data_IF_845858725578
#
_entry.id   IF_845858725578
#
_cell.length_a   1.000
_cell.length_b   1.000
_cell.length_c   1.000
_cell.angle_alpha   90.00
_cell.angle_beta   90.00
_cell.angle_gamma   90.00
#
_symmetry.space_group_name_H-M   'P 1'
#
loop_
_entity.id
_entity.type
_entity.pdbx_description
1 polymer ?
#
# COMPACT_ATOMS: atom_id res chain seq x y z
N UNK A 1 -29.19 -32.07 -19.59
CA UNK A 1 -29.29 -31.25 -17.97
C UNK A 1 -28.13 -30.50 -18.20
N UNK A 2 -27.71 -29.29 -19.23
CA UNK A 2 -27.02 -28.71 -19.39
C UNK A 2 -26.92 -26.98 -18.68
N UNK A 3 -26.43 -26.76 -17.94
CA UNK A 3 -26.65 -25.38 -16.94
C UNK A 3 -26.11 -24.04 -17.93
N UNK A 4 -27.00 -23.09 -18.01
CA UNK A 4 -26.52 -22.49 -19.10
C UNK A 4 -26.86 -21.41 -18.35
N UNK A 5 -25.19 -20.99 -17.75
CA UNK A 5 -24.61 -19.89 -17.32
C UNK A 5 -24.68 -19.33 -18.21
N UNK A 6 -25.44 -17.67 -18.61
CA UNK A 6 -25.56 -17.24 -19.48
C UNK A 6 -24.51 -16.21 -18.92
N UNK A 7 -23.62 -15.52 -19.71
CA UNK A 7 -22.43 -14.70 -18.83
C UNK A 7 -23.24 -13.18 -19.08
N UNK A 8 -23.58 -13.22 -17.86
CA UNK A 8 -24.30 -11.60 -17.95
C UNK A 8 -23.97 -10.17 -18.90
N UNK A 9 -24.07 -9.69 -19.24
CA UNK A 9 -23.97 -8.30 -20.10
C UNK A 9 -22.91 -7.82 -19.38
N UNK A 10 -21.74 -7.17 -19.70
CA UNK A 10 -20.82 -6.29 -19.01
C UNK A 10 -22.01 -4.91 -19.53
N UNK A 11 -23.03 -4.12 -18.70
CA UNK A 11 -22.75 -2.80 -18.36
C UNK A 11 -21.28 -2.23 -18.24
N UNK A 12 -21.26 -1.38 -18.80
CA UNK A 12 -19.76 -0.88 -18.54
C UNK A 12 -19.08 -1.51 -17.58
N UNK A 13 -18.37 -2.07 -17.49
CA UNK A 13 -17.20 -2.34 -16.67
C UNK A 13 -16.23 -1.43 -16.55
N UNK A 14 -16.22 -0.40 -16.04
CA UNK A 14 -15.54 0.37 -16.32
C UNK A 14 -14.10 -0.46 -15.23
N UNK A 15 -12.51 -0.48 -16.12
CA UNK A 15 -11.71 -1.24 -16.17
C UNK A 15 -11.37 -0.51 -15.03
N UNK A 16 -10.69 -1.09 -13.99
CA UNK A 16 -10.55 -0.72 -12.38
C UNK A 16 -8.95 0.09 -13.17
N UNK A 17 -9.21 1.48 -12.52
CA UNK A 17 -7.72 1.93 -13.09
C UNK A 17 -6.88 2.01 -11.63
N UNK A 18 -5.56 1.76 -11.72
CA UNK A 18 -4.70 2.02 -10.47
C UNK A 18 -4.50 3.63 -10.21
N UNK A 19 -5.08 3.95 -8.85
CA UNK A 19 -5.12 5.30 -8.56
C UNK A 19 -3.86 6.10 -8.51
N UNK A 20 -2.53 4.98 -8.79
CA UNK A 20 -0.94 6.03 -8.46
C UNK A 20 -0.73 5.12 -10.32
N UNK A 21 0.00 5.76 -10.88
CA UNK A 21 0.83 5.11 -12.13
C UNK A 21 2.09 4.84 -11.90
N UNK A 22 2.71 4.11 -11.96
CA UNK A 22 4.13 3.82 -11.45
C UNK A 22 5.21 3.53 -12.62
N UNK A 23 4.48 3.97 -13.81
CA UNK A 23 5.15 4.49 -15.23
C UNK A 23 5.36 5.48 -15.27
N UNK A 24 4.64 6.44 -14.54
CA UNK A 24 5.26 7.97 -14.65
C UNK A 24 6.48 8.21 -13.67
N UNK A 25 6.85 7.08 -12.64
CA UNK A 25 8.21 7.83 -12.10
C UNK A 25 9.21 7.41 -12.60
N UNK A 26 9.87 7.79 -12.34
CA UNK A 26 11.55 7.14 -12.05
C UNK A 26 11.81 6.34 -11.74
N UNK A 27 12.09 4.51 -12.23
CA UNK A 27 12.08 3.25 -11.34
C UNK A 27 13.38 3.03 -11.82
N UNK A 28 14.75 3.47 -12.29
CA UNK A 28 15.99 3.32 -12.33
C UNK A 28 16.36 3.16 -11.09
N UNK A 29 17.41 1.56 -11.00
CA UNK A 29 18.59 1.15 -10.09
C UNK A 29 18.93 2.55 -9.41
N UNK A 30 19.89 2.59 -8.21
CA UNK A 30 20.31 3.42 -7.72
C UNK A 30 21.42 3.89 -8.13
N UNK A 31 21.89 5.40 -8.45
CA UNK A 31 23.60 5.62 -8.59
C UNK A 31 23.84 6.17 -7.91
N UNK A 32 25.35 6.02 -7.90
CA UNK A 32 26.44 6.45 -7.23
C UNK A 32 25.92 7.60 -6.32
N UNK A 33 25.91 8.41 -7.24
CA UNK A 33 25.45 9.70 -6.40
C UNK A 33 24.09 9.79 -5.33
N UNK A 34 22.94 9.02 -5.42
CA UNK A 34 22.19 8.45 -5.16
C UNK A 34 22.52 7.90 -3.71
N UNK A 35 23.22 6.73 -3.94
CA UNK A 35 24.20 6.10 -2.73
C UNK A 35 25.39 6.90 -1.53
N UNK A 36 25.74 7.73 -1.99
CA UNK A 36 26.35 8.93 -1.41
C UNK A 36 25.27 9.64 -0.92
N UNK A 37 24.53 10.19 -0.89
CA UNK A 37 22.91 11.23 -0.63
C UNK A 37 22.66 10.20 0.36
N UNK A 38 22.06 8.55 0.20
CA UNK A 38 21.48 7.81 0.89
C UNK A 38 22.31 7.85 2.22
N UNK A 39 24.05 7.54 2.18
CA UNK A 39 24.58 7.45 3.78
C UNK A 39 24.98 8.64 4.21
N UNK A 40 24.90 9.67 3.69
CA UNK A 40 24.55 11.20 4.51
C UNK A 40 23.27 10.97 5.46
N UNK A 41 21.69 10.45 5.13
CA UNK A 41 21.11 10.23 5.47
C UNK A 41 21.12 8.98 6.87
N UNK A 42 21.96 8.09 6.37
CA UNK A 42 21.85 6.98 7.19
C UNK A 42 23.37 7.02 8.11
N UNK A 43 23.95 7.76 8.18
CA UNK A 43 24.97 8.54 9.32
C UNK A 43 24.62 9.38 10.17
N UNK A 44 23.87 8.19 11.10
CA UNK A 44 23.69 8.78 12.75
C UNK A 44 22.73 10.24 12.82
N UNK A 45 22.12 10.64 13.44
CA UNK A 45 21.42 11.57 14.49
C UNK A 45 21.44 12.75 13.55
N UNK A 46 20.40 13.39 12.92
CA UNK A 46 20.06 14.39 11.89
C UNK A 46 21.45 15.55 12.14
N UNK A 47 21.96 15.59 11.18
CA UNK A 47 22.77 16.71 11.10
C UNK A 47 22.18 17.60 10.98
N UNK A 48 22.49 18.70 11.29
CA UNK A 48 21.73 20.09 11.49
C UNK A 48 20.91 20.36 10.12
N UNK A 49 19.55 20.82 10.29
CA UNK A 49 18.66 20.66 8.68
C UNK A 49 18.97 22.32 8.66
N UNK A 50 20.03 22.32 7.62
CA UNK A 50 20.59 23.35 6.91
C UNK A 50 21.92 23.83 6.20
N UNK A 51 22.64 22.09 6.79
CA UNK A 51 24.38 22.22 5.68
C UNK A 51 23.73 22.21 4.29
N UNK A 52 24.88 22.92 3.32
CA UNK A 52 24.82 22.76 2.23
C UNK A 52 24.79 21.01 1.37
N UNK A 53 25.37 20.46 2.27
CA UNK A 53 25.22 18.43 2.05
C UNK A 53 23.84 18.42 1.90
N UNK A 54 23.33 18.71 2.67
CA UNK A 54 21.95 18.07 3.06
C UNK A 54 21.11 18.46 2.17
N UNK A 55 21.43 19.57 1.73
CA UNK A 55 20.01 20.09 0.39
C UNK A 55 21.29 19.60 -0.49
N UNK A 56 22.01 19.32 -1.20
CA UNK A 56 22.71 18.72 -2.12
C UNK A 56 21.91 17.28 -2.48
N UNK A 57 22.25 16.66 -0.72
CA UNK A 57 21.41 15.19 -1.10
C UNK A 57 19.94 14.98 -0.87
N UNK A 58 19.23 16.06 -0.59
CA UNK A 58 17.54 16.37 -0.89
C UNK A 58 17.22 16.10 -2.12
N UNK A 59 18.52 17.09 -3.11
CA UNK A 59 18.50 17.68 -4.81
C UNK A 59 18.42 16.24 -5.27
N UNK A 60 19.46 15.41 -4.98
CA UNK A 60 19.61 14.20 -5.61
C UNK A 60 18.62 13.27 -5.66
N UNK A 61 18.04 12.92 -4.19
CA UNK A 61 17.26 11.75 -3.84
C UNK A 61 15.89 12.77 -4.09
N UNK A 62 15.57 13.85 -4.64
CA UNK A 62 14.05 14.23 -4.81
C UNK A 62 12.95 13.43 -5.95
N UNK A 63 13.78 12.70 -7.03
CA UNK A 63 12.85 11.38 -7.84
C UNK A 63 12.18 10.79 -6.98
N UNK A 64 12.39 10.33 -5.77
CA UNK A 64 11.70 9.70 -4.76
C UNK A 64 10.21 10.31 -3.89
N UNK A 65 10.26 11.64 -4.18
CA UNK A 65 9.36 12.65 -3.33
C UNK A 65 8.67 12.67 -4.01
N UNK A 66 8.36 12.50 -5.33
CA UNK A 66 6.45 12.13 -6.17
C UNK A 66 6.09 10.99 -6.09
N UNK A 67 6.33 9.77 -6.02
CA UNK A 67 5.93 8.60 -5.77
C UNK A 67 5.63 8.56 -4.17
N UNK A 68 6.20 9.21 -3.18
CA UNK A 68 5.70 9.15 -1.77
C UNK A 68 4.72 9.74 -1.46
N UNK A 69 4.47 11.02 -1.83
CA UNK A 69 3.33 12.10 -1.56
C UNK A 69 2.29 11.71 -2.27
N UNK A 70 2.35 10.79 -3.53
CA UNK A 70 1.33 10.45 -4.14
C UNK A 70 0.44 9.17 -3.65
N UNK A 71 1.08 8.50 -3.23
CA UNK A 71 0.19 7.44 -2.31
C UNK A 71 0.33 7.70 -0.50
N UNK A 72 1.07 9.18 -0.41
CA UNK A 72 0.46 9.56 0.95
C UNK A 72 -0.56 10.58 0.94
N UNK A 73 -1.14 10.81 0.36
CA UNK A 73 -1.95 12.43 -0.76
C UNK A 73 -3.11 11.35 -0.78
N UNK A 74 -3.27 10.17 -1.18
CA UNK A 74 -4.22 8.99 -1.59
C UNK A 74 -4.82 9.18 -0.19
N UNK A 75 -4.03 8.83 0.76
CA UNK A 75 -4.28 8.20 2.11
C UNK A 75 -5.04 9.34 3.31
N UNK A 76 -4.06 10.37 3.14
CA UNK A 76 -4.15 11.43 4.25
C UNK A 76 -4.17 12.45 3.54
N UNK A 77 -4.80 12.55 2.66
CA UNK A 77 -4.98 14.29 1.62
C UNK A 77 -4.25 14.95 2.00
N UNK A 78 -2.77 14.96 2.57
CA UNK A 78 -2.02 15.60 2.59
C UNK A 78 -2.03 16.08 4.37
N UNK A 79 -3.04 15.80 5.15
CA UNK A 79 -2.87 16.24 6.73
C UNK A 79 -1.81 16.22 7.26
N UNK A 80 -0.67 15.52 6.72
CA UNK A 80 0.50 15.35 7.99
C UNK A 80 2.17 15.19 7.26
N UNK A 81 2.63 16.43 7.12
CA UNK A 81 3.81 16.60 6.86
C UNK A 81 4.95 15.94 7.23
N UNK A 82 5.01 15.50 8.98
CA UNK A 82 6.12 14.91 9.85
C UNK A 82 5.60 13.23 9.29
N UNK A 83 4.65 12.72 9.55
CA UNK A 83 4.20 11.90 8.75
C UNK A 83 4.81 11.23 7.52
N UNK A 84 4.77 12.28 6.48
CA UNK A 84 5.65 12.02 5.35
C UNK A 84 6.72 11.91 5.44
N UNK A 85 7.46 12.72 6.37
CA UNK A 85 8.67 12.93 6.45
C UNK A 85 9.81 11.33 7.48
N UNK A 86 8.65 11.17 8.36
CA UNK A 86 8.47 9.49 8.62
C UNK A 86 9.09 8.64 7.33
N UNK A 87 7.73 8.64 6.60
CA UNK A 87 7.89 7.89 5.37
C UNK A 87 9.09 7.41 4.80
N UNK A 88 9.80 9.28 4.52
CA UNK A 88 11.23 9.35 3.65
C UNK A 88 12.44 8.44 4.60
N UNK A 89 11.81 8.75 5.97
CA UNK A 89 13.21 8.29 6.84
C UNK A 89 13.23 7.37 6.70
N UNK A 90 11.84 5.88 6.61
CA UNK A 90 12.31 4.50 6.51
C UNK A 90 12.54 4.13 4.97
N UNK A 91 12.05 4.57 4.11
CA UNK A 91 12.70 4.45 2.54
C UNK A 91 13.80 4.54 2.54
N UNK A 92 14.80 5.84 2.99
CA UNK A 92 15.88 6.09 2.78
C UNK A 92 17.22 4.97 3.32
N UNK A 93 16.45 4.68 4.71
CA UNK A 93 17.19 4.06 5.37
C UNK A 93 17.49 2.42 4.93
N UNK A 94 16.22 1.89 4.53
CA UNK A 94 16.12 1.03 3.98
C UNK A 94 16.76 0.77 2.35
N UNK A 95 16.25 1.36 1.73
CA UNK A 95 17.03 1.93 -0.04
C UNK A 95 18.63 1.85 0.46
N UNK A 96 19.38 2.71 1.40
CA UNK A 96 20.58 2.63 1.88
C UNK A 96 21.38 0.97 2.27
N UNK A 97 20.78 0.34 3.10
CA UNK A 97 20.73 -0.97 3.77
C UNK A 97 20.53 -2.10 3.19
N UNK A 98 20.18 -2.16 1.74
CA UNK A 98 19.61 -2.88 0.80
C UNK A 98 20.30 -2.69 -0.73
N UNK A 99 21.24 -1.68 -0.86
CA UNK A 99 21.24 -0.68 -1.82
C UNK A 99 20.39 -1.01 -2.80
N UNK A 100 19.51 -0.66 -2.93
CA UNK A 100 18.19 -0.85 -3.98
C UNK A 100 17.21 0.16 -3.71
N UNK A 101 16.83 0.30 -4.75
CA UNK A 101 15.56 1.57 -4.82
C UNK A 101 14.36 0.48 -4.13
N UNK A 102 13.30 1.25 -3.65
CA UNK A 102 12.29 0.65 -3.30
C UNK A 102 11.28 -0.34 -3.94
N UNK A 103 11.26 0.10 -5.46
CA UNK A 103 10.91 -0.36 -6.81
C UNK A 103 11.58 -1.79 -6.74
N UNK A 104 12.73 -2.27 -6.65
CA UNK A 104 13.50 -2.88 -6.95
C UNK A 104 13.43 -4.04 -5.59
N UNK A 105 12.34 -3.80 -4.68
CA UNK A 105 12.38 -4.60 -3.74
C UNK A 105 11.47 -5.64 -4.15
N UNK A 106 11.48 -7.06 -3.72
CA UNK A 106 10.74 -7.98 -3.57
C UNK A 106 9.73 -8.54 -2.68
N UNK A 107 8.89 -8.81 -2.84
CA UNK A 107 7.26 -8.88 -1.83
C UNK A 107 8.06 -9.13 -0.62
N UNK A 108 8.96 -10.45 -0.41
CA UNK A 108 9.61 -10.43 0.98
C UNK A 108 10.31 -9.32 1.52
N UNK A 109 11.04 -8.34 0.54
CA UNK A 109 11.70 -7.32 1.37
C UNK A 109 10.66 -6.37 1.93
N UNK A 110 9.43 -5.91 1.04
CA UNK A 110 8.41 -5.29 1.58
C UNK A 110 7.91 -5.88 2.77
N UNK A 111 7.69 -7.08 3.29
CA UNK A 111 7.10 -7.82 4.10
C UNK A 111 8.05 -7.38 5.32
N UNK A 112 9.48 -7.54 5.50
CA UNK A 112 10.27 -7.55 6.11
C UNK A 112 10.49 -5.79 6.52
N UNK A 113 10.59 -5.15 6.06
CA UNK A 113 10.12 -3.43 6.29
C UNK A 113 9.25 -3.25 7.25
N UNK A 114 7.80 -3.83 6.77
CA UNK A 114 6.63 -3.52 6.96
C UNK A 114 6.49 -3.95 8.64
N UNK A 115 7.15 -5.02 8.81
CA UNK A 115 7.06 -5.95 10.11
C UNK A 115 5.73 -6.92 9.88
N UNK A 116 5.43 -7.85 10.88
CA UNK A 116 4.70 -8.69 11.52
C UNK A 116 3.27 -7.97 11.64
N UNK A 117 3.73 -6.72 12.66
CA UNK A 117 2.69 -5.80 13.65
C UNK A 117 2.86 -4.70 13.77
N UNK A 118 2.34 -3.49 14.25
CA UNK A 118 2.38 -2.30 14.16
C UNK A 118 3.48 -1.93 15.81
N UNK A 119 3.12 -2.98 16.59
CA UNK A 119 4.38 -3.09 17.88
C UNK A 119 5.83 -3.57 17.66
N UNK A 120 5.83 -4.48 16.60
CA UNK A 120 7.40 -4.98 16.03
C UNK A 120 8.28 -3.63 14.85
N UNK A 121 6.62 -3.08 14.33
CA UNK A 121 7.30 -1.79 13.58
C UNK A 121 7.90 -0.67 14.47
N UNK A 122 7.38 -0.52 14.90
CA UNK A 122 7.37 0.37 16.29
C UNK A 122 8.51 0.57 17.04
N UNK A 123 9.07 -0.51 17.41
CA UNK A 123 10.29 -1.25 18.47
C UNK A 123 11.64 -0.81 16.65
N UNK A 124 11.17 -1.53 15.95
CA UNK A 124 12.64 -1.56 14.91
C UNK A 124 12.75 -0.48 14.09
N UNK A 125 11.83 -0.02 14.33
CA UNK A 125 11.62 1.57 12.68
C UNK A 125 11.08 2.75 13.38
N UNK A 126 10.76 2.47 14.53
CA UNK A 126 9.57 3.18 15.08
C UNK A 126 10.36 4.39 16.10
N UNK A 127 10.40 5.85 16.09
CA UNK A 127 11.58 6.74 16.59
C UNK A 127 10.98 7.04 17.89
N UNK A 128 10.11 6.10 18.80
CA UNK A 128 9.22 6.02 20.05
C UNK A 128 7.79 7.10 19.65
N UNK A 129 7.57 6.84 18.64
CA UNK A 129 5.87 7.54 18.20
C UNK A 129 4.90 6.79 18.09
N UNK A 130 3.70 6.57 18.20
CA UNK A 130 2.82 6.02 17.52
C UNK A 130 2.51 6.90 16.33
N UNK A 131 2.59 6.78 15.59
CA UNK A 131 2.61 7.21 13.63
C UNK A 131 1.90 6.77 12.83
N UNK A 132 1.20 6.90 12.07
CA UNK A 132 -0.08 5.79 11.29
C UNK A 132 0.78 6.19 9.79
N UNK A 133 2.41 6.22 9.84
CA UNK A 133 3.33 5.80 8.43
C UNK A 133 3.18 4.60 8.16
N UNK A 134 2.78 3.49 9.11
CA UNK A 134 3.10 2.31 8.39
C UNK A 134 2.07 1.79 7.67
N UNK A 135 0.86 1.73 7.56
CA UNK A 135 -0.37 2.27 6.30
C UNK A 135 0.37 2.79 5.18
N UNK A 136 0.87 3.86 5.31
CA UNK A 136 1.48 4.47 3.93
C UNK A 136 2.40 3.27 3.17
N UNK A 137 3.35 2.98 4.35
CA UNK A 137 4.06 1.83 3.86
C UNK A 137 3.62 0.43 3.29
N UNK A 138 2.59 0.23 3.63
CA UNK A 138 1.80 -0.58 3.39
C UNK A 138 1.43 -0.35 1.43
N UNK A 139 0.63 0.61 1.57
CA UNK A 139 -0.27 1.24 0.08
C UNK A 139 1.05 1.36 -0.56
N UNK A 140 2.26 1.70 -0.37
CA UNK A 140 3.33 2.02 -1.62
C UNK A 140 3.26 0.23 -1.23
N UNK A 141 3.64 -0.93 -0.51
CA UNK A 141 4.38 -2.46 -1.08
C UNK A 141 3.29 -2.81 -1.89
N UNK A 142 1.77 -2.57 -1.67
CA UNK A 142 1.02 -2.58 -2.79
C UNK A 142 0.86 -1.91 -4.07
N UNK A 143 1.00 -0.53 -4.19
CA UNK A 143 0.55 0.27 -5.50
C UNK A 143 1.58 0.16 -6.04
N UNK A 144 3.36 0.51 -5.34
CA UNK A 144 4.49 0.94 -6.12
C UNK A 144 5.30 -0.61 -6.37
N UNK A 145 5.08 -1.43 -4.68
CA UNK A 145 5.87 -2.80 -5.10
C UNK A 145 5.53 -3.75 -5.40
N UNK A 146 4.84 -3.84 -6.25
CA UNK A 146 3.55 -4.81 -6.63
C UNK A 146 3.31 -6.26 -5.96
N UNK A 147 2.89 -5.79 -4.33
CA UNK A 147 2.74 -6.39 -3.80
C UNK A 147 1.57 -7.14 -3.29
N UNK A 148 0.79 -8.13 -3.74
CA UNK A 148 -0.65 -8.05 -3.75
C UNK A 148 -1.40 -8.97 -2.09
N UNK A 149 -0.31 -9.56 -1.95
CA UNK A 149 -0.05 -10.41 -0.65
C UNK A 149 0.43 -9.42 0.48
N UNK A 150 -0.21 -9.05 1.58
CA UNK A 150 0.41 -8.48 2.82
C UNK A 150 -0.11 -8.81 3.93
N UNK A 151 -0.81 -9.87 4.04
CA UNK A 151 -1.41 -10.87 4.91
C UNK A 151 0.04 -11.04 5.82
N UNK A 152 1.13 -11.47 5.47
CA UNK A 152 2.02 -11.58 6.35
C UNK A 152 2.46 -10.34 6.93
N UNK A 153 2.32 -9.20 6.82
CA UNK A 153 2.30 -7.71 7.44
C UNK A 153 0.82 -7.46 8.01
N UNK A 154 0.12 -8.80 8.36
CA UNK A 154 -0.67 -8.18 9.08
C UNK A 154 -2.08 -6.71 8.29
N UNK A 155 -1.89 -6.74 7.02
CA UNK A 155 -2.86 -5.79 6.38
C UNK A 155 -4.21 -5.95 6.64
N UNK A 156 -4.87 -7.88 7.16
CA UNK A 156 -6.38 -7.96 7.78
C UNK A 156 -7.15 -7.02 8.59
N UNK A 157 -6.81 -6.17 9.23
CA UNK A 157 -7.11 -5.22 9.66
C UNK A 157 -7.54 -3.56 9.36
N UNK A 158 -6.37 -3.27 8.08
CA UNK A 158 -6.49 -2.29 7.16
C UNK A 158 -6.92 -3.04 6.20
N UNK A 159 -7.54 -3.87 5.40
CA UNK A 159 -8.34 -4.39 4.36
C UNK A 159 -9.46 -3.83 3.96
N UNK A 160 -10.00 -3.46 4.50
CA UNK A 160 -11.41 -2.46 3.98
C UNK A 160 -11.15 -1.17 4.43
N UNK A 161 -10.50 -0.53 4.62
CA UNK A 161 -10.16 0.66 4.21
C UNK A 161 -9.11 1.25 2.70
N UNK A 162 -7.99 -0.21 2.95
CA UNK A 162 -6.98 -0.35 1.92
C UNK A 162 -7.95 -0.26 0.47
N UNK A 163 -8.64 -1.68 0.14
CA UNK A 163 -9.89 -1.78 -0.17
C UNK A 163 -10.30 -0.68 -0.86
N UNK A 164 -11.47 0.12 -0.09
CA UNK A 164 -11.97 1.17 -0.52
C UNK A 164 -11.15 2.27 -1.03
N UNK A 165 -10.22 2.76 -0.72
CA UNK A 165 -9.39 3.30 -0.96
C UNK A 165 -8.46 3.40 -2.66
N UNK A 166 -8.50 1.67 -2.75
CA UNK A 166 -7.89 1.71 -4.27
C UNK A 166 -9.01 1.03 -5.30
N UNK A 167 -10.23 0.45 -4.63
CA UNK A 167 -10.90 0.65 -5.54
C UNK A 167 -12.18 1.10 -6.05
N UNK A 168 -12.12 2.09 -4.64
CA UNK A 168 -13.62 2.83 -4.44
C UNK A 168 -14.26 2.17 -3.44
N UNK A 169 -14.99 3.13 -2.42
CA UNK A 169 -15.78 2.62 -1.49
C UNK A 169 -17.23 2.21 -2.09
N UNK A 170 -18.02 2.85 -2.91
CA UNK A 170 -19.27 2.25 -3.84
C UNK A 170 -19.04 0.70 -4.54
N UNK A 171 -17.74 0.31 -5.05
CA UNK A 171 -17.79 -0.67 -5.98
C UNK A 171 -17.52 -1.81 -4.58
N UNK A 172 -16.44 -1.26 -3.82
CA UNK A 172 -16.28 -2.27 -2.86
C UNK A 172 -17.87 -2.48 -2.65
N UNK A 173 -18.73 -1.47 -1.96
CA UNK A 173 -19.63 -2.01 -1.13
C UNK A 173 -20.45 -2.87 -2.23
N UNK A 174 -20.73 -2.57 -3.18
CA UNK A 174 -21.55 -3.24 -3.99
C UNK A 174 -21.49 -4.40 -4.66
N UNK A 175 -19.92 -5.24 -4.41
CA UNK A 175 -19.50 -6.23 -4.35
C UNK A 175 -19.97 -7.28 -3.26
N UNK A 176 -19.52 -6.20 -2.15
CA UNK A 176 -20.12 -6.69 -0.61
C UNK A 176 -20.98 -7.57 -0.51
N UNK A 177 -22.05 -6.47 -1.00
CA UNK A 177 -23.21 -6.53 -0.93
C UNK A 177 -23.98 -7.43 -1.79
N UNK A 178 -23.11 -7.52 -3.08
CA UNK A 178 -24.06 -8.71 -3.89
C UNK A 178 -23.49 -10.52 -3.85
N UNK A 179 -22.33 -10.26 -2.75
CA UNK A 179 -22.25 -11.65 -2.50
C UNK A 179 -22.58 -12.00 -0.96
N UNK A 180 -23.01 -10.66 -0.25
CA UNK A 180 -23.71 -11.12 0.96
C UNK A 180 -25.74 -11.19 0.46
N UNK A 181 -25.60 -10.40 -0.32
CA UNK A 181 -27.47 -11.37 -0.93
C UNK A 181 -27.34 -12.60 -1.08
N UNK A 182 -26.36 -13.02 -2.11
CA UNK A 182 -26.15 -14.55 -2.39
C UNK A 182 -26.05 -15.27 -0.96
N UNK A 183 -25.37 -15.21 -0.02
CA UNK A 183 -25.49 -15.90 1.26
C UNK A 183 -26.95 -15.76 2.35
N UNK A 184 -27.31 -14.66 2.21
CA UNK A 184 -28.41 -14.53 3.23
C UNK A 184 -29.52 -14.30 2.58
N UNK A 185 -29.76 -13.69 1.16
CA UNK A 185 -30.96 -13.22 0.68
C UNK A 185 -31.65 -14.64 -0.01
N UNK A 186 -30.95 -15.37 -0.26
CA UNK A 186 -31.01 -16.83 -0.98
C UNK A 186 -32.21 -17.49 0.52
N UNK A 187 -32.99 -17.78 0.67
CA UNK A 187 -33.53 -19.07 1.55
C UNK A 187 -33.09 -19.93 1.77
N UNK A 188 -32.60 -20.79 0.18
CA UNK A 188 -32.04 -21.94 0.32
C UNK A 188 -30.70 -22.20 1.05
N UNK A 189 -30.43 -21.91 1.71
CA UNK A 189 -28.70 -21.34 2.39
C UNK A 189 -28.71 -21.01 4.16
N UNK A 190 -30.04 -20.39 4.45
CA UNK A 190 -30.08 -20.42 5.77
C UNK A 190 -29.38 -19.91 6.69
N UNK A 191 -28.44 -19.34 6.54
CA UNK A 191 -27.70 -18.10 6.84
C UNK A 191 -28.03 -16.67 7.91
N UNK A 192 -28.31 -16.48 9.10
CA UNK A 192 -28.75 -15.44 9.31
C UNK A 192 -27.47 -14.47 9.97
N UNK A 193 -27.04 -13.31 9.08
CA UNK A 193 -26.43 -12.86 9.19
C UNK A 193 -26.47 -11.42 10.12
N UNK A 194 -25.89 -10.63 11.56
CA UNK A 194 -26.06 -9.89 12.65
C UNK A 194 -24.90 -9.29 11.97
N UNK A 195 -25.26 -7.58 12.23
CA UNK A 195 -24.14 -6.88 12.01
C UNK A 195 -22.79 -7.11 11.99
N UNK A 196 -22.53 -8.00 13.29
CA UNK A 196 -21.09 -8.36 13.32
C UNK A 196 -20.31 -9.25 12.17
N UNK A 197 -20.82 -10.40 11.72
CA UNK A 197 -20.99 -11.12 10.74
C UNK A 197 -20.90 -10.50 9.65
N UNK A 198 -21.71 -9.15 9.41
CA UNK A 198 -21.56 -8.89 8.20
C UNK A 198 -20.22 -7.98 8.03
N UNK A 199 -19.68 -7.59 9.21
CA UNK A 199 -18.32 -6.49 9.09
C UNK A 199 -17.50 -7.59 8.93
N UNK A 200 -17.61 -8.40 9.43
CA UNK A 200 -16.55 -10.24 9.36
C UNK A 200 -16.16 -10.04 7.89
N UNK A 201 -17.41 -10.74 7.11
CA UNK A 201 -17.28 -11.10 5.77
C UNK A 201 -16.89 -9.68 4.99
N UNK A 202 -17.39 -8.66 5.42
CA UNK A 202 -16.95 -7.50 4.58
C UNK A 202 -15.17 -7.46 4.32
N UNK A 203 -14.89 -7.52 5.47
CA UNK A 203 -13.35 -7.66 5.99
C UNK A 203 -12.20 -8.78 5.11
N UNK A 204 -13.15 -9.66 4.97
CA UNK A 204 -12.49 -11.08 3.92
C UNK A 204 -12.91 -10.61 3.24
N UNK A 205 -13.67 -10.30 2.69
CA UNK A 205 -13.94 -9.61 0.68
C UNK A 205 -13.37 -9.01 0.50
N UNK A 206 -13.20 -8.37 1.36
CA UNK A 206 -11.53 -6.62 0.77
C UNK A 206 -10.38 -7.54 0.60
N UNK A 207 -10.32 -8.15 1.84
CA UNK A 207 -8.86 -9.00 1.70
C UNK A 207 -8.87 -9.93 0.04
N UNK A 208 -10.02 -10.33 -0.27
CA UNK A 208 -9.59 -11.47 -1.40
C UNK A 208 -9.35 -10.45 -2.57
N UNK A 209 -9.81 -8.98 -3.14
CA UNK A 209 -10.28 -8.23 -3.42
C UNK A 209 -8.85 -7.53 -3.68
N UNK A 210 -8.62 -7.23 -2.40
CA UNK A 210 -6.56 -7.09 -2.50
C UNK A 210 -6.19 -7.82 -2.95
N UNK A 211 -6.13 -9.49 -2.82
CA UNK A 211 -5.15 -10.52 -3.11
C UNK A 211 -5.36 -10.89 -4.74
N UNK A 212 -6.49 -10.94 -5.54
CA UNK A 212 -6.87 -10.82 -6.69
C UNK A 212 -7.02 -9.72 -7.95
N UNK A 213 -6.03 -8.74 -7.50
CA UNK A 213 -5.41 -7.43 -7.92
C UNK A 213 -5.13 -8.13 -9.37
N UNK A 214 -5.75 -8.11 -10.78
CA UNK A 214 -5.77 -8.41 -11.69
C UNK A 214 -4.34 -7.80 -12.28
N UNK A 215 -3.02 -8.35 -12.67
CA UNK A 215 -2.56 -7.71 -13.78
C UNK A 215 -2.20 -7.43 -15.00
N UNK A 216 -3.69 -7.48 -15.75
CA UNK A 216 -4.29 -7.03 -16.41
C UNK A 216 -4.18 -6.53 -17.82
N UNK A 217 -3.14 -5.41 -17.24
CA UNK A 217 -2.64 -4.18 -17.89
C UNK A 217 -0.70 -4.19 -17.65
N UNK A 218 -0.66 -5.36 -17.98
CA UNK A 218 1.06 -5.33 -18.19
C UNK A 218 1.11 -6.56 -19.62
N UNK A 219 0.99 -5.73 -20.97
CA UNK A 219 1.36 -6.23 -22.04
C UNK A 219 2.26 -5.54 -22.65
#
# INVERSE_FOLDING_TARGET
MTSNLSPLSPGSLECWQMPVVPEQYDRKPLTDEERWALEHFAAGPLKPTGSRKTAKARQILARFNSPIADVFFLRHQGRSLTEVAEVHCVLRREMYQRNKTFWEWSPQEWVDVLCPNVAVFNVTRGRGKKQNYRTTLMDMGYLLGGVTDLRLAGIGYEATPAANLYFGTERVAEQCQRVLDMLVGNKQLGYKAGKAARSKIQQYLSTVFLLQRSSQDAV
#
